data_IF_270272885681
#
_entry.id   IF_270272885681
#
_cell.length_a   1.000
_cell.length_b   1.000
_cell.length_c   1.000
_cell.angle_alpha   90.00
_cell.angle_beta   90.00
_cell.angle_gamma   90.00
#
_symmetry.space_group_name_H-M   'P 1'
#
loop_
_entity.id
_entity.type
_entity.pdbx_description
1 polymer ?
#
# COMPACT_ATOMS: atom_id res chain seq x y z
N UNK A 1 17.16 23.78 60.99
CA UNK A 1 15.83 24.03 59.82
C UNK A 1 16.58 22.82 58.55
N UNK A 2 15.37 21.73 58.98
CA UNK A 2 15.67 20.80 58.00
C UNK A 2 14.88 21.30 56.29
N UNK A 3 14.88 21.13 55.00
CA UNK A 3 13.94 21.80 54.31
C UNK A 3 12.83 20.23 54.01
N UNK A 4 11.69 20.37 53.62
CA UNK A 4 10.64 19.36 53.69
C UNK A 4 10.73 18.75 52.51
N UNK A 5 10.58 17.40 52.81
CA UNK A 5 10.93 16.52 51.13
C UNK A 5 9.07 16.82 50.90
N UNK A 6 9.14 16.95 49.45
CA UNK A 6 7.52 17.17 49.15
C UNK A 6 7.58 15.56 48.23
N UNK A 7 6.23 14.66 48.76
CA UNK A 7 6.09 13.23 47.87
C UNK A 7 5.31 13.72 46.83
N UNK A 8 5.52 13.10 45.15
CA UNK A 8 5.21 13.01 44.10
C UNK A 8 4.37 11.76 44.42
N UNK A 9 2.75 12.44 45.03
CA UNK A 9 1.99 11.14 44.41
C UNK A 9 2.15 11.12 42.85
N UNK A 10 2.17 9.56 42.29
CA UNK A 10 2.04 9.46 40.88
C UNK A 10 0.01 9.24 41.19
N UNK A 11 -0.69 9.86 40.10
CA UNK A 11 -1.85 9.57 40.01
C UNK A 11 -1.33 8.11 38.75
N UNK A 12 -1.97 7.31 39.15
CA UNK A 12 -1.58 6.36 38.70
C UNK A 12 -3.27 6.42 37.54
N UNK A 13 -3.31 6.15 36.43
CA UNK A 13 -4.50 6.00 35.37
C UNK A 13 -5.04 4.96 35.62
N UNK A 14 -6.64 4.77 35.70
CA UNK A 14 -7.30 3.24 35.89
C UNK A 14 -6.89 2.84 34.43
N UNK A 15 -6.17 1.33 34.06
CA UNK A 15 -6.17 1.02 33.22
C UNK A 15 -7.69 0.26 33.25
N UNK A 16 -8.44 1.00 31.88
CA UNK A 16 -9.88 0.34 31.90
C UNK A 16 -9.67 -0.93 30.93
N UNK A 17 -9.47 -2.27 31.69
CA UNK A 17 -9.70 -3.79 30.92
C UNK A 17 -11.07 -3.21 30.18
N UNK A 18 -11.06 -2.81 28.70
CA UNK A 18 -12.30 -2.97 27.97
C UNK A 18 -12.77 -4.44 27.76
N UNK A 19 -13.34 -5.30 28.39
CA UNK A 19 -13.99 -6.37 28.12
C UNK A 19 -14.36 -5.74 26.36
N UNK A 20 -13.62 -6.48 25.71
CA UNK A 20 -14.27 -6.75 24.41
C UNK A 20 -15.02 -7.99 23.93
N UNK A 21 -15.73 -7.30 23.52
CA UNK A 21 -17.17 -8.14 23.01
C UNK A 21 -16.26 -8.84 22.08
N UNK A 22 -16.24 -10.03 21.81
CA UNK A 22 -16.01 -11.14 20.48
C UNK A 22 -17.05 -11.44 19.91
N UNK A 23 -17.47 -10.62 18.79
CA UNK A 23 -18.21 -10.43 18.15
C UNK A 23 -17.50 -11.75 17.02
N UNK A 24 -18.08 -12.64 16.77
CA UNK A 24 -17.43 -13.79 16.15
C UNK A 24 -17.84 -13.08 14.25
N UNK A 25 -16.78 -13.08 13.50
CA UNK A 25 -16.86 -12.90 12.08
C UNK A 25 -17.83 -13.75 11.36
N UNK A 26 -18.80 -12.89 10.62
CA UNK A 26 -19.98 -13.81 9.62
C UNK A 26 -18.83 -14.22 8.71
N UNK A 27 -19.08 -15.92 8.54
CA UNK A 27 -18.34 -16.63 6.91
C UNK A 27 -19.43 -16.87 6.17
N UNK A 28 -19.67 -15.92 5.07
CA UNK A 28 -20.24 -15.63 3.15
C UNK A 28 -19.76 -16.79 2.67
N UNK A 29 -20.25 -17.24 1.67
CA UNK A 29 -20.17 -18.11 0.76
C UNK A 29 -19.55 -16.80 -0.38
N UNK A 30 -18.63 -18.09 -1.36
CA UNK A 30 -17.64 -17.46 -2.37
C UNK A 30 -19.00 -16.47 -3.30
N UNK A 31 -18.59 -15.68 -4.06
CA UNK A 31 -19.57 -14.89 -5.15
C UNK A 31 -19.81 -15.92 -5.96
N UNK A 32 -20.95 -15.55 -6.85
CA UNK A 32 -20.86 -16.32 -7.98
C UNK A 32 -20.50 -15.74 -9.08
N UNK A 33 -20.23 -14.85 -8.87
CA UNK A 33 -19.37 -13.34 -9.87
C UNK A 33 -19.03 -12.36 -9.19
N UNK A 34 -18.03 -11.81 -9.34
CA UNK A 34 -17.49 -10.39 -9.03
C UNK A 34 -18.62 -9.30 -8.88
N UNK A 35 -18.91 -8.69 -8.01
CA UNK A 35 -19.79 -7.34 -7.86
C UNK A 35 -18.88 -6.16 -7.35
N UNK A 36 -18.97 -4.97 -7.98
CA UNK A 36 -18.78 -4.06 -7.58
C UNK A 36 -18.78 -3.85 -5.64
N UNK A 37 -17.68 -3.39 -5.59
CA UNK A 37 -17.98 -2.97 -3.79
C UNK A 37 -19.08 -2.27 -3.56
N UNK A 38 -19.43 -0.80 -4.37
CA UNK A 38 -20.45 -0.23 -4.01
C UNK A 38 -21.69 -0.62 -3.63
N UNK A 39 -22.26 -2.49 -4.78
CA UNK A 39 -23.26 -3.13 -4.86
C UNK A 39 -23.34 -4.44 -4.04
N UNK A 40 -22.10 -4.36 -3.61
CA UNK A 40 -21.79 -5.78 -3.08
C UNK A 40 -22.31 -5.67 -1.44
N UNK A 41 -23.31 -6.33 -1.01
CA UNK A 41 -23.81 -6.04 0.82
C UNK A 41 -22.25 -7.06 1.35
N UNK A 42 -21.66 -7.43 0.80
CA UNK A 42 -20.84 -7.93 1.45
C UNK A 42 -19.75 -6.61 2.28
N UNK A 43 -19.39 -5.73 1.62
CA UNK A 43 -18.66 -4.25 1.82
C UNK A 43 -19.42 -3.29 2.53
N UNK A 44 -20.60 -3.44 3.44
CA UNK A 44 -21.55 -2.85 4.07
C UNK A 44 -21.74 -3.56 5.51
N UNK A 45 -21.20 -3.06 6.86
CA UNK A 45 -20.31 -3.61 8.03
C UNK A 45 -22.21 -3.52 8.71
N UNK A 46 -22.38 -4.66 9.48
CA UNK A 46 -23.41 -4.29 10.45
C UNK A 46 -23.36 -3.32 11.62
N UNK A 47 -24.40 -2.49 11.73
CA UNK A 47 -24.59 -1.41 12.95
C UNK A 47 -23.69 -2.14 14.50
N UNK A 48 -23.03 -1.28 15.18
CA UNK A 48 -22.36 -1.40 16.17
C UNK A 48 -20.88 -1.86 16.08
N UNK A 49 -20.40 -2.03 14.76
CA UNK A 49 -19.15 -2.51 14.05
C UNK A 49 -18.15 -1.53 15.06
N UNK A 50 -18.84 0.01 15.29
CA UNK A 50 -17.78 1.35 15.08
C UNK A 50 -16.92 1.06 16.45
N UNK A 51 -17.59 0.26 17.66
CA UNK A 51 -17.26 -0.35 19.23
C UNK A 51 -16.73 -1.24 19.25
N UNK A 52 -16.08 -1.90 18.06
CA UNK A 52 -15.20 -2.57 18.03
C UNK A 52 -13.40 -2.20 17.32
N UNK A 53 -12.46 -3.05 18.33
CA UNK A 53 -11.08 -2.70 17.87
C UNK A 53 -11.07 -2.84 16.46
N UNK A 54 -9.31 -1.63 16.39
CA UNK A 54 -9.11 -1.66 14.62
C UNK A 54 -8.58 -3.07 14.37
N UNK A 55 -8.61 -3.10 13.12
CA UNK A 55 -8.72 -4.59 12.66
C UNK A 55 -9.48 -5.75 12.64
N UNK A 56 -10.68 -5.44 13.10
CA UNK A 56 -11.50 -6.66 13.79
C UNK A 56 -12.56 -7.14 13.10
N UNK A 57 -11.94 -8.63 12.45
CA UNK A 57 -12.88 -8.82 11.22
C UNK A 57 -14.10 -8.77 11.35
N UNK A 58 -14.65 -8.10 10.28
CA UNK A 58 -16.27 -8.08 10.61
C UNK A 58 -17.11 -9.15 9.69
N UNK A 59 -16.55 -9.48 8.63
CA UNK A 59 -17.53 -10.76 7.65
C UNK A 59 -15.72 -11.43 6.79
N UNK A 60 -16.04 -12.65 6.63
CA UNK A 60 -14.70 -12.99 5.63
C UNK A 60 -15.96 -13.95 4.87
N UNK A 61 -15.52 -13.98 3.18
CA UNK A 61 -15.45 -14.74 2.58
C UNK A 61 -14.52 -15.60 1.49
N UNK A 62 -14.45 -16.80 0.99
CA UNK A 62 -13.73 -17.28 0.08
C UNK A 62 -13.73 -16.35 -1.65
N UNK A 63 -12.58 -16.36 -2.14
CA UNK A 63 -13.03 -15.77 -3.23
C UNK A 63 -11.85 -16.65 -4.40
N UNK A 64 -12.24 -16.19 -5.73
CA UNK A 64 -11.64 -16.93 -6.76
C UNK A 64 -10.58 -15.66 -7.28
N UNK A 65 -9.57 -15.72 -7.29
CA UNK A 65 -9.06 -14.79 -8.08
C UNK A 65 -8.01 -15.04 -9.35
N UNK A 66 -8.07 -13.80 -9.91
CA UNK A 66 -7.82 -14.13 -12.07
C UNK A 66 -6.99 -12.87 -12.31
N UNK A 67 -6.13 -12.85 -13.16
CA UNK A 67 -5.68 -11.94 -13.43
C UNK A 67 -6.48 -11.25 -14.92
N UNK A 68 -6.23 -10.66 -15.16
CA UNK A 68 -7.54 -9.59 -15.93
C UNK A 68 -9.14 -9.96 -15.74
N UNK A 69 -8.92 -10.89 -14.84
CA UNK A 69 -10.71 -11.01 -14.29
C UNK A 69 -10.87 -12.47 -15.13
N UNK A 70 -10.02 -12.97 -16.01
CA UNK A 70 -10.16 -13.73 -17.22
C UNK A 70 -9.24 -15.39 -16.46
N UNK A 71 -7.84 -15.34 -16.17
CA UNK A 71 -6.93 -15.95 -16.22
C UNK A 71 -6.51 -16.37 -14.62
N UNK A 72 -7.68 -17.70 -13.98
CA UNK A 72 -8.01 -18.05 -12.71
C UNK A 72 -6.50 -18.93 -12.07
N UNK A 73 -6.47 -17.78 -11.30
CA UNK A 73 -5.10 -18.03 -10.13
C UNK A 73 -5.25 -19.56 -9.20
N UNK A 74 -4.59 -20.19 -9.02
CA UNK A 74 -4.77 -21.53 -8.56
C UNK A 74 -4.16 -21.09 -7.15
N UNK A 75 -4.40 -20.44 -6.24
CA UNK A 75 -4.01 -20.15 -4.84
C UNK A 75 -4.86 -20.75 -3.91
N UNK A 76 -5.28 -20.00 -2.77
CA UNK A 76 -6.05 -20.27 -1.86
C UNK A 76 -6.40 -18.36 -1.66
N UNK A 77 -7.27 -18.17 -1.67
CA UNK A 77 -7.47 -16.51 -1.12
C UNK A 77 -9.27 -16.33 -0.26
N UNK A 78 -9.25 -15.35 0.42
CA UNK A 78 -10.31 -14.48 1.02
C UNK A 78 -10.48 -13.43 0.74
N UNK A 79 -11.67 -12.33 1.24
CA UNK A 79 -11.90 -10.95 1.54
C UNK A 79 -11.93 -11.10 2.82
N UNK A 80 -11.54 -10.32 3.57
CA UNK A 80 -11.88 -9.71 4.94
C UNK A 80 -12.47 -8.47 4.83
N UNK A 81 -13.69 -8.07 5.34
CA UNK A 81 -14.11 -6.79 5.91
C UNK A 81 -13.38 -6.41 7.38
N UNK A 82 -12.71 -5.33 7.04
CA UNK A 82 -12.39 -5.62 9.08
C UNK A 82 -12.97 -4.05 9.21
N UNK A 83 -12.81 -3.43 10.23
CA UNK A 83 -12.93 -2.01 11.08
C UNK A 83 -11.96 -1.47 11.29
N UNK A 84 -11.56 -0.63 10.47
CA UNK A 84 -10.84 0.48 10.59
C UNK A 84 -10.95 2.42 10.91
N UNK A 85 -9.96 2.86 10.84
CA UNK A 85 -10.11 4.64 10.58
C UNK A 85 -10.35 5.28 9.69
N UNK A 86 -10.87 6.17 9.46
CA UNK A 86 -10.69 7.35 8.73
C UNK A 86 -9.82 8.57 9.19
N UNK A 87 -9.44 9.47 7.74
CA UNK A 87 -8.74 10.29 8.32
C UNK A 87 -9.11 11.38 9.51
N UNK A 88 -10.29 11.29 9.59
CA UNK A 88 -10.91 11.85 11.20
C UNK A 88 -10.75 11.24 12.47
N UNK A 89 -10.31 10.17 12.08
CA UNK A 89 -10.32 8.95 13.37
C UNK A 89 -11.37 8.61 13.72
N UNK A 90 -12.31 8.28 12.63
CA UNK A 90 -13.82 7.90 12.80
C UNK A 90 -13.79 6.62 12.38
N UNK A 91 -14.88 5.83 13.28
CA UNK A 91 -14.34 3.91 12.95
C UNK A 91 -15.21 3.81 11.18
N UNK A 92 -14.40 3.18 10.47
CA UNK A 92 -14.46 2.94 8.97
C UNK A 92 -14.66 1.49 9.06
N UNK A 93 -14.85 0.53 7.69
CA UNK A 93 -14.89 -0.41 7.77
C UNK A 93 -14.76 -0.66 5.90
N UNK A 94 -13.10 -1.50 5.77
CA UNK A 94 -12.70 -1.84 4.32
C UNK A 94 -12.39 -3.29 4.13
N UNK A 95 -12.12 -3.66 3.14
CA UNK A 95 -11.29 -4.81 2.66
C UNK A 95 -9.92 -5.03 2.70
N UNK A 96 -9.41 -6.28 2.92
CA UNK A 96 -8.10 -7.00 2.21
C UNK A 96 -8.61 -8.38 2.13
N UNK A 97 -7.73 -8.25 1.02
CA UNK A 97 -7.79 -9.61 0.34
C UNK A 97 -6.87 -10.60 0.76
N UNK A 98 -6.78 -11.78 1.47
CA UNK A 98 -5.44 -12.18 1.60
C UNK A 98 -5.35 -13.50 1.06
N UNK A 99 -4.33 -13.77 0.35
CA UNK A 99 -3.97 -14.70 -0.62
C UNK A 99 -2.73 -15.83 0.41
N UNK A 100 -2.94 -17.03 -0.13
CA UNK A 100 -1.84 -18.10 0.71
C UNK A 100 -1.42 -19.13 -0.19
N UNK A 101 -0.70 -19.51 -0.61
CA UNK A 101 -0.20 -20.78 -2.26
C UNK A 101 -1.36 -21.59 -1.78
N UNK A 102 -1.50 -22.23 -2.65
CA UNK A 102 -2.38 -23.76 -2.88
C UNK A 102 -2.74 -24.57 -2.07
N UNK A 103 -0.78 -24.84 -1.39
CA UNK A 103 -0.72 -26.12 -0.35
C UNK A 103 -1.02 -25.21 1.13
N UNK A 104 -1.52 -23.84 1.42
CA UNK A 104 -1.31 -22.70 2.41
C UNK A 104 0.62 -22.45 3.10
N UNK A 105 0.01 -22.10 3.94
CA UNK A 105 1.53 -21.55 4.48
C UNK A 105 2.51 -22.21 5.72
N UNK A 106 3.71 -22.75 5.61
CA UNK A 106 4.23 -23.03 6.45
C UNK A 106 4.28 -22.86 7.90
N UNK A 107 4.52 -23.04 9.39
CA UNK A 107 4.69 -22.21 9.96
C UNK A 107 5.69 -21.61 10.32
N UNK A 108 5.33 -19.88 10.93
CA UNK A 108 6.44 -19.24 10.93
C UNK A 108 6.68 -18.62 9.33
N UNK A 109 5.78 -18.64 8.48
CA UNK A 109 5.92 -17.78 7.46
C UNK A 109 5.16 -16.38 7.40
N UNK A 110 6.31 -15.57 6.90
CA UNK A 110 5.92 -14.00 7.01
C UNK A 110 4.56 -13.35 6.05
N UNK A 111 4.08 -12.62 6.39
CA UNK A 111 3.11 -12.21 5.71
C UNK A 111 3.78 -11.09 4.49
N UNK A 112 3.53 -10.66 3.60
CA UNK A 112 3.93 -9.43 3.18
C UNK A 112 2.32 -9.11 2.70
N UNK A 113 2.36 -7.48 3.02
CA UNK A 113 1.23 -6.46 3.11
C UNK A 113 1.44 -5.69 2.08
N UNK A 114 1.01 -5.81 0.67
CA UNK A 114 0.91 -5.21 -0.79
C UNK A 114 0.28 -4.22 -0.99
N UNK A 115 0.92 -2.84 -0.46
CA UNK A 115 -0.21 -1.72 -1.42
C UNK A 115 -0.19 -1.63 -2.92
N UNK A 116 -1.27 -1.62 -3.55
CA UNK A 116 -1.48 -1.35 -5.13
C UNK A 116 -1.39 -0.23 -4.68
N UNK A 117 -1.07 -0.13 -6.46
CA UNK A 117 -1.70 1.55 -7.08
C UNK A 117 -2.98 1.50 -7.27
N UNK A 118 -3.81 1.47 -6.49
CA UNK A 118 -5.05 1.96 -7.22
C UNK A 118 -5.20 3.31 -8.13
N UNK A 119 -4.68 4.28 -7.52
CA UNK A 119 -5.04 5.36 -8.04
C UNK A 119 -5.93 6.09 -9.05
N UNK A 120 -7.32 5.62 -8.01
CA UNK A 120 -8.41 5.59 -9.06
C UNK A 120 -9.81 5.65 -7.46
N UNK A 121 -10.69 6.59 -7.63
CA UNK A 121 -11.36 6.87 -6.79
C UNK A 121 -12.60 5.82 -7.30
N UNK A 122 -12.83 5.04 -8.21
CA UNK A 122 -13.85 4.17 -8.69
C UNK A 122 -13.50 2.78 -7.98
N UNK A 123 -14.39 2.40 -7.20
CA UNK A 123 -14.19 0.91 -6.35
C UNK A 123 -14.58 -0.26 -7.82
N UNK A 124 -14.59 0.41 -8.74
CA UNK A 124 -13.86 -0.73 -9.94
C UNK A 124 -12.43 -0.81 -9.61
N UNK A 125 -11.21 -0.07 -9.34
CA UNK A 125 -10.55 0.06 -9.35
C UNK A 125 -9.96 -0.69 -7.96
N UNK A 126 -10.74 -1.02 -7.39
CA UNK A 126 -10.32 -1.80 -5.62
C UNK A 126 -9.71 -3.29 -5.89
N UNK A 127 -8.37 -3.62 -5.84
CA UNK A 127 -8.17 -4.82 -5.51
C UNK A 127 -8.83 -5.97 -5.21
N UNK A 128 -9.36 -5.65 -4.39
CA UNK A 128 -10.93 -6.68 -3.64
C UNK A 128 -11.66 -7.05 -5.11
N UNK A 129 -11.77 -5.73 -5.65
CA UNK A 129 -12.76 -6.29 -6.46
C UNK A 129 -11.89 -6.82 -8.03
N UNK A 130 -10.83 -5.71 -8.68
CA UNK A 130 -10.38 -5.82 -9.39
C UNK A 130 -9.32 -7.40 -10.06
N UNK A 131 -9.58 -8.01 -9.09
CA UNK A 131 -8.36 -9.36 -8.55
C UNK A 131 -8.90 -10.46 -8.67
N UNK A 132 -10.66 -10.14 -8.56
CA UNK A 132 -11.78 -11.59 -8.52
C UNK A 132 -11.56 -11.99 -9.86
N UNK A 133 -12.12 -13.49 -10.06
CA UNK A 133 -12.08 -13.85 -11.55
C UNK A 133 -14.01 -12.92 -11.75
N UNK A 134 -14.11 -12.66 -13.09
CA UNK A 134 -15.12 -12.20 -13.14
C UNK A 134 -14.76 -10.93 -13.23
N UNK A 135 -14.23 -10.19 -12.71
CA UNK A 135 -14.21 -8.82 -12.77
C UNK A 135 -14.10 -8.12 -13.69
N UNK A 136 -14.61 -6.81 -14.25
CA UNK A 136 -14.10 -5.89 -15.30
C UNK A 136 -13.46 -4.80 -15.07
N UNK A 137 -12.53 -4.92 -14.43
CA UNK A 137 -11.48 -4.13 -14.03
C UNK A 137 -10.34 -4.15 -14.94
N UNK A 138 -10.59 -3.74 -16.38
CA UNK A 138 -9.95 -3.73 -17.59
C UNK A 138 -8.58 -1.97 -17.07
N UNK A 139 -7.74 -1.60 -17.03
CA UNK A 139 -6.77 -0.53 -16.81
C UNK A 139 -6.84 0.06 -15.59
N UNK A 140 -6.54 -1.16 -14.83
CA UNK A 140 -6.25 -0.93 -13.40
C UNK A 140 -4.76 -1.46 -12.93
N UNK A 141 -4.19 -1.27 -12.37
CA UNK A 141 -2.79 -1.48 -12.52
C UNK A 141 -2.37 -2.45 -11.12
N UNK A 142 -3.33 -3.32 -10.78
CA UNK A 142 -3.50 -4.47 -9.66
C UNK A 142 -3.17 -5.07 -10.79
N UNK A 143 -3.45 -5.43 -11.86
CA UNK A 143 -3.30 -6.93 -12.43
C UNK A 143 -2.09 -7.03 -12.70
N UNK A 144 -0.76 -5.70 -12.86
CA UNK A 144 0.17 -5.75 -13.62
C UNK A 144 1.04 -5.95 -12.01
N UNK A 145 0.70 -5.40 -11.30
CA UNK A 145 1.24 -5.42 -9.74
C UNK A 145 1.33 -6.86 -9.25
N UNK A 146 0.12 -7.71 -9.63
CA UNK A 146 -0.10 -8.97 -9.08
C UNK A 146 1.07 -9.95 -9.94
N UNK A 147 1.48 -9.84 -11.42
CA UNK A 147 2.52 -10.52 -11.75
C UNK A 147 3.87 -10.02 -11.16
N UNK A 148 3.50 -8.96 -10.79
CA UNK A 148 5.24 -9.43 -9.55
C UNK A 148 5.11 -9.61 -8.25
N UNK A 149 4.05 -9.10 -7.05
CA UNK A 149 3.96 -9.87 -6.28
C UNK A 149 3.44 -10.97 -5.75
N UNK A 150 2.99 -11.86 -6.74
CA UNK A 150 2.56 -13.46 -6.84
C UNK A 150 3.79 -14.15 -6.64
N UNK A 151 5.12 -13.59 -6.58
CA UNK A 151 6.75 -14.31 -6.58
C UNK A 151 6.56 -14.80 -5.25
N UNK A 152 6.01 -13.27 -4.29
CA UNK A 152 6.02 -14.12 -2.64
C UNK A 152 5.51 -15.12 -2.39
N UNK A 153 4.26 -15.58 -2.76
CA UNK A 153 3.60 -16.67 -2.86
C UNK A 153 4.45 -17.81 -2.88
N UNK A 154 5.15 -17.81 -4.35
CA UNK A 154 6.49 -18.85 -4.58
C UNK A 154 7.44 -19.17 -3.77
N UNK A 155 7.78 -17.85 -2.67
CA UNK A 155 8.49 -18.16 -1.38
C UNK A 155 7.93 -18.74 -0.08
N UNK A 156 6.71 -18.48 -0.48
CA UNK A 156 5.56 -19.57 0.79
C UNK A 156 5.26 -18.37 1.77
N UNK A 157 5.36 -17.11 1.34
CA UNK A 157 4.62 -15.79 1.83
C UNK A 157 3.19 -16.12 1.92
N UNK A 158 2.66 -15.72 3.08
CA UNK A 158 0.85 -14.92 2.49
C UNK A 158 1.44 -13.44 2.29
N UNK A 159 0.09 -13.01 1.35
CA UNK A 159 -0.30 -11.38 1.24
C UNK A 159 -1.52 -11.16 1.78
N UNK A 160 -1.22 -9.95 2.10
CA UNK A 160 -2.35 -9.25 2.64
C UNK A 160 -2.55 -7.88 1.40
N UNK A 161 -3.80 -8.17 0.78
CA UNK A 161 -3.82 -6.59 -0.36
C UNK A 161 -5.02 -6.09 0.08
N UNK A 162 -5.04 -5.05 0.74
CA UNK A 162 -6.19 -3.81 1.30
C UNK A 162 -6.25 -2.81 0.09
N UNK A 163 -7.97 -2.75 0.28
CA UNK A 163 -8.34 -1.06 -0.42
C UNK A 163 -8.11 -0.44 0.48
N UNK A 164 -6.94 0.27 0.67
CA UNK A 164 -6.46 1.09 1.55
C UNK A 164 -6.51 2.42 1.47
N UNK A 165 -7.04 2.76 -0.07
CA UNK A 165 -7.74 4.53 -0.72
C UNK A 165 -9.59 3.87 0.32
N UNK A 166 -10.25 3.04 0.88
CA UNK A 166 -11.08 2.64 1.53
C UNK A 166 -12.51 3.06 0.40
N UNK A 167 -13.98 2.71 1.20
CA UNK A 167 -15.10 2.97 0.24
C UNK A 167 -15.15 4.17 -0.49
N UNK A 168 -14.57 5.32 0.01
CA UNK A 168 -15.04 6.44 -0.74
C UNK A 168 -13.91 6.76 -1.81
N UNK A 169 -12.97 5.81 -1.59
CA UNK A 169 -11.76 6.08 -2.72
C UNK A 169 -10.89 7.13 -2.50
N UNK A 170 -10.58 7.72 -1.26
CA UNK A 170 -9.91 8.68 -1.36
C UNK A 170 -8.59 9.16 -1.23
N UNK A 171 -8.35 8.85 -2.80
CA UNK A 171 -6.68 9.16 -3.42
C UNK A 171 -5.90 10.35 -3.14
N UNK A 172 -4.93 10.15 -2.55
CA UNK A 172 -3.90 11.26 -1.82
C UNK A 172 -4.66 11.68 -0.67
N UNK A 173 -5.25 11.22 0.10
CA UNK A 173 -5.78 11.33 1.43
C UNK A 173 -4.51 10.77 2.09
N UNK A 174 -4.34 11.66 3.37
CA UNK A 174 -3.04 11.31 4.05
C UNK A 174 -3.21 10.59 5.23
N UNK A 175 -2.36 9.80 5.71
CA UNK A 175 -2.56 9.05 6.77
C UNK A 175 -3.65 7.74 6.70
N UNK A 176 -5.06 7.70 6.20
CA UNK A 176 -5.99 6.27 5.64
C UNK A 176 -5.49 5.72 5.17
N UNK A 177 -4.67 5.24 4.29
CA UNK A 177 -3.94 4.12 3.60
C UNK A 177 -2.78 3.70 4.68
N UNK A 178 -2.74 4.25 5.32
CA UNK A 178 -1.67 3.74 7.11
C UNK A 178 -2.49 2.71 7.28
N UNK A 179 -3.57 3.50 7.84
CA UNK A 179 -4.79 2.74 9.00
C UNK A 179 -4.96 1.87 8.08
N UNK A 180 -5.70 1.75 6.99
CA UNK A 180 -6.15 1.11 6.35
C UNK A 180 -5.21 -0.18 6.39
N UNK A 181 -4.03 -0.10 5.43
CA UNK A 181 -2.83 -1.30 5.46
C UNK A 181 -2.53 -2.08 7.06
N UNK A 182 -2.26 -0.91 7.94
CA UNK A 182 -2.07 -1.79 9.12
C UNK A 182 -3.16 -2.71 10.15
N UNK A 183 -4.55 -1.81 9.71
CA UNK A 183 -5.53 -2.97 10.36
C UNK A 183 -5.64 -4.10 9.48
N UNK A 184 -5.37 -3.94 7.94
CA UNK A 184 -5.89 -5.24 7.29
C UNK A 184 -4.85 -5.94 7.56
N UNK A 185 -3.48 -6.14 8.04
CA UNK A 185 -2.34 -6.56 8.61
C UNK A 185 -2.90 -7.25 9.83
N UNK A 186 -3.54 -6.73 10.97
CA UNK A 186 -4.40 -7.31 12.23
C UNK A 186 -5.25 -8.09 11.78
N UNK A 187 -6.13 -8.10 10.83
CA UNK A 187 -6.70 -8.32 10.20
C UNK A 187 -6.98 -9.95 9.68
N UNK A 188 -5.06 -9.60 8.67
CA UNK A 188 -4.99 -10.96 7.96
C UNK A 188 -4.19 -11.61 8.73
N UNK A 189 -3.60 -11.06 10.15
CA UNK A 189 -2.83 -12.36 11.12
C UNK A 189 -3.78 -13.16 12.39
N UNK A 190 -5.09 -12.47 12.78
CA UNK A 190 -6.02 -12.63 13.47
C UNK A 190 -6.82 -14.07 12.20
N UNK A 191 -6.91 -14.17 11.21
CA UNK A 191 -7.79 -14.75 10.39
C UNK A 191 -7.11 -16.24 10.42
N UNK A 192 -7.96 -17.39 11.16
CA UNK A 192 -7.22 -19.02 11.37
C UNK A 192 -7.51 -19.37 10.17
N UNK A 193 -7.94 -19.37 9.09
CA UNK A 193 -8.33 -20.01 8.11
C UNK A 193 -7.07 -19.37 6.91
N UNK A 194 -6.24 -18.51 7.13
CA UNK A 194 -5.25 -18.03 6.53
C UNK A 194 -4.08 -19.06 7.02
N UNK A 195 -4.12 -19.39 7.90
CA UNK A 195 -3.14 -20.53 8.72
C UNK A 195 -1.54 -19.38 9.18
N UNK A 196 -1.47 -18.16 8.94
CA UNK A 196 -0.96 -17.41 9.90
C UNK A 196 -0.04 -17.76 11.15
N UNK A 197 0.76 -17.23 11.53
CA UNK A 197 0.99 -17.28 13.07
C UNK A 197 0.52 -15.85 13.28
N UNK A 198 0.00 -15.36 14.40
CA UNK A 198 -0.73 -13.92 14.92
C UNK A 198 0.37 -12.89 14.73
N UNK A 199 1.80 -13.82 15.35
CA UNK A 199 3.21 -13.12 15.59
C UNK A 199 3.88 -13.31 14.46
N UNK A 200 3.31 -13.21 13.41
CA UNK A 200 4.23 -14.07 12.31
C UNK A 200 4.61 -12.59 11.64
N UNK A 201 6.02 -12.59 10.95
CA UNK A 201 6.70 -11.11 10.88
C UNK A 201 5.95 -10.66 9.67
N UNK A 202 6.18 -9.20 9.42
CA UNK A 202 5.65 -8.72 8.25
C UNK A 202 6.31 -7.41 7.57
N UNK A 203 6.50 -7.77 5.92
CA UNK A 203 7.32 -6.98 5.71
C UNK A 203 5.97 -6.03 4.73
N UNK A 204 6.05 -4.92 4.50
CA UNK A 204 5.57 -3.63 3.95
C UNK A 204 6.06 -3.47 2.07
N UNK A 205 5.22 -3.73 1.06
CA UNK A 205 5.85 -2.75 -0.04
C UNK A 205 4.75 -2.24 -1.18
N UNK A 206 4.80 -1.51 -1.74
CA UNK A 206 3.94 -0.75 -2.67
C UNK A 206 4.78 0.10 -3.75
N UNK A 207 4.10 0.36 -4.39
CA UNK A 207 4.63 1.00 -5.68
C UNK A 207 3.95 2.45 -6.12
N UNK A 208 4.62 3.52 -6.63
CA UNK A 208 3.64 4.45 -6.63
C UNK A 208 2.73 5.11 -6.09
N UNK A 209 1.49 4.97 -6.18
CA UNK A 209 0.43 5.17 -5.21
C UNK A 209 0.20 4.22 -4.30
N UNK A 210 0.45 3.38 -4.50
CA UNK A 210 0.69 2.21 -3.38
C UNK A 210 2.05 2.12 -2.46
N UNK A 211 2.86 2.64 -3.15
CA UNK A 211 4.22 3.46 -2.33
C UNK A 211 4.08 4.39 -0.96
N UNK A 212 3.06 5.79 -2.03
CA UNK A 212 2.66 6.60 -0.92
C UNK A 212 1.84 6.00 0.16
N UNK A 213 0.89 4.96 -0.11
CA UNK A 213 0.29 4.46 1.05
C UNK A 213 1.24 3.63 1.94
N UNK A 214 2.44 2.73 1.64
CA UNK A 214 3.31 2.06 2.21
C UNK A 214 4.26 2.89 3.09
N UNK A 215 4.33 4.00 2.07
CA UNK A 215 5.25 5.27 3.48
C UNK A 215 3.90 5.71 4.47
N UNK A 216 3.00 5.97 4.46
CA UNK A 216 2.00 6.64 5.57
C UNK A 216 2.09 4.69 6.27
N UNK A 217 1.77 3.76 5.99
CA UNK A 217 1.68 2.83 6.83
C UNK A 217 3.01 2.90 8.13
N UNK A 218 4.31 2.95 7.02
CA UNK A 218 5.56 2.88 7.65
C UNK A 218 5.69 3.56 8.95
N UNK A 219 5.74 5.13 8.55
CA UNK A 219 5.76 6.37 9.55
C UNK A 219 4.61 5.86 10.50
N UNK A 220 3.41 5.48 10.42
CA UNK A 220 2.47 5.14 11.21
C UNK A 220 2.31 3.95 12.22
N UNK A 221 3.05 2.91 11.78
CA UNK A 221 3.32 2.02 12.36
C UNK A 221 3.97 2.51 13.95
N UNK A 222 4.54 2.83 14.46
CA UNK A 222 5.39 3.18 15.79
C UNK A 222 4.38 3.82 16.98
N UNK A 223 3.32 4.31 16.68
CA UNK A 223 2.42 4.82 17.13
C UNK A 223 1.02 4.56 17.09
N UNK A 224 0.50 3.85 15.82
CA UNK A 224 -0.77 3.45 15.53
C UNK A 224 -0.36 1.95 15.76
N UNK A 225 0.29 0.65 15.34
CA UNK A 225 0.25 -0.72 15.24
C UNK A 225 1.65 -1.34 16.02
N UNK A 226 1.50 -0.77 17.11
CA UNK A 226 3.18 -0.96 18.04
C UNK A 226 3.66 -2.47 18.08
N UNK A 227 2.07 -3.06 18.59
CA UNK A 227 2.28 -4.53 18.73
C UNK A 227 2.86 -5.67 17.24
N UNK A 228 3.05 -4.52 15.88
CA UNK A 228 2.96 -5.65 14.35
C UNK A 228 4.42 -5.31 14.50
N UNK A 229 4.89 -6.56 14.49
CA UNK A 229 6.63 -7.24 13.86
C UNK A 229 6.34 -6.62 12.78
N UNK A 230 6.67 -5.63 11.94
CA UNK A 230 7.13 -5.00 11.13
C UNK A 230 8.76 -5.15 10.92
N UNK A 231 9.53 -6.01 10.06
CA UNK A 231 10.86 -6.05 9.66
C UNK A 231 11.55 -5.23 8.80
N UNK A 232 10.68 -4.44 7.44
CA UNK A 232 10.66 -3.45 6.69
C UNK A 232 10.08 -2.99 6.17
N UNK A 233 9.73 -2.03 5.24
CA UNK A 233 9.09 -1.56 4.29
C UNK A 233 9.92 -1.34 2.99
N UNK A 234 9.39 -1.31 1.27
CA UNK A 234 9.63 -0.88 0.60
C UNK A 234 9.43 -0.26 0.06
N UNK A 235 9.42 0.95 -0.59
CA UNK A 235 9.01 2.23 -1.33
C UNK A 235 9.17 1.92 -2.78
N UNK A 236 8.50 2.05 -4.16
CA UNK A 236 8.93 1.57 -4.81
C UNK A 236 8.11 3.11 -5.76
N UNK A 237 9.64 4.14 -5.91
CA UNK A 237 8.94 5.16 -7.16
C UNK A 237 7.59 5.64 -6.00
N UNK A 238 7.85 6.01 -4.71
CA UNK A 238 6.24 6.66 -4.02
C UNK A 238 6.37 7.86 -4.79
N UNK A 239 5.11 8.47 -4.10
CA UNK A 239 4.31 10.13 -4.44
C UNK A 239 4.94 10.50 -3.34
N UNK A 240 6.15 11.09 -3.27
CA UNK A 240 6.61 12.38 -2.53
C UNK A 240 6.44 13.53 -2.19
N UNK A 241 5.34 13.91 -3.22
CA UNK A 241 5.06 15.56 -3.13
C UNK A 241 4.38 15.40 -3.91
N UNK A 242 2.60 15.42 -3.64
CA UNK A 242 1.65 15.26 -4.98
C UNK A 242 1.34 17.04 -5.16
N UNK A 243 2.18 17.98 -4.60
CA UNK A 243 1.84 19.82 -5.08
C UNK A 243 2.68 19.37 -5.89
N UNK A 244 3.88 18.64 -5.93
CA UNK A 244 4.97 19.16 -7.24
C UNK A 244 4.71 17.98 -8.39
N UNK A 245 3.89 17.07 -8.00
CA UNK A 245 3.79 16.03 -8.61
C UNK A 245 2.69 16.40 -9.81
N UNK A 246 1.86 17.18 -9.30
CA UNK A 246 0.70 17.92 -9.72
C UNK A 246 0.99 18.64 -10.82
N UNK A 247 1.53 19.71 -10.67
CA UNK A 247 2.30 20.85 -11.04
C UNK A 247 3.22 20.27 -12.37
N UNK A 248 3.92 19.32 -12.32
CA UNK A 248 4.63 18.51 -13.08
C UNK A 248 3.76 17.77 -14.05
N UNK A 249 2.43 17.26 -13.76
CA UNK A 249 1.42 16.90 -14.43
C UNK A 249 0.49 17.25 -15.33
N UNK A 250 0.02 18.57 -14.73
CA UNK A 250 -0.57 19.17 -15.40
C UNK A 250 -0.33 20.01 -17.23
N UNK A 251 -1.12 19.53 -17.91
CA UNK A 251 -1.02 19.51 -19.14
C UNK A 251 -0.08 18.56 -20.21
N UNK A 252 0.78 17.43 -19.00
CA UNK A 252 1.16 16.28 -19.52
C UNK A 252 0.90 15.38 -20.15
N UNK A 253 1.37 14.39 -20.59
CA UNK A 253 0.22 12.63 -21.10
C UNK A 253 -0.24 12.16 -19.97
N UNK A 254 -0.34 12.61 -18.83
CA UNK A 254 -0.28 12.21 -17.67
C UNK A 254 -1.07 12.45 -16.67
N UNK A 255 -1.70 14.06 -17.24
CA UNK A 255 -2.51 14.93 -16.51
C UNK A 255 -3.87 14.06 -16.01
N UNK A 256 -4.05 12.80 -16.04
CA UNK A 256 -4.94 12.25 -15.81
C UNK A 256 -4.85 12.09 -14.08
N UNK A 257 -3.56 11.82 -13.94
CA UNK A 257 -3.03 11.15 -12.35
C UNK A 257 -3.06 12.68 -11.55
N UNK A 258 -3.02 14.03 -11.79
CA UNK A 258 -3.64 14.88 -10.50
C UNK A 258 -4.88 14.69 -10.59
N UNK A 259 -6.33 14.85 -11.68
CA UNK A 259 -7.20 15.21 -11.08
C UNK A 259 -7.97 13.73 -11.21
N UNK A 260 -7.62 12.39 -10.96
CA UNK A 260 -7.39 11.41 -9.88
C UNK A 260 -7.41 11.83 -8.36
N UNK A 261 -6.66 12.40 -7.71
CA UNK A 261 -5.99 12.90 -6.88
C UNK A 261 -7.16 14.44 -6.14
N UNK A 262 -7.10 15.09 -7.02
CA UNK A 262 -8.44 16.41 -6.86
C UNK A 262 -9.71 15.60 -6.67
N UNK A 263 -9.88 14.57 -7.40
CA UNK A 263 -11.08 14.13 -7.08
C UNK A 263 -11.38 13.60 -6.12
N UNK A 264 -10.63 12.71 -5.42
CA UNK A 264 -10.18 12.08 -4.27
C UNK A 264 -10.15 12.97 -3.11
N UNK A 265 -9.07 13.96 -2.97
CA UNK A 265 -9.36 14.96 -1.89
C UNK A 265 -10.78 15.94 -2.05
N UNK A 266 -11.13 16.56 -2.86
CA UNK A 266 -12.80 16.50 -2.45
C UNK A 266 -13.76 15.91 -1.60
N UNK A 267 -13.97 14.75 -1.71
CA UNK A 267 -14.72 13.72 -0.57
C UNK A 267 -14.02 13.82 0.68
N UNK A 268 -12.64 13.89 1.22
CA UNK A 268 -12.38 14.13 2.25
C UNK A 268 -12.40 15.53 3.07
N UNK A 269 -11.68 16.61 1.80
CA UNK A 269 -11.52 17.69 2.40
C UNK A 269 -12.03 19.05 1.79
N UNK A 270 -13.69 19.47 2.62
CA UNK A 270 -14.75 20.67 2.35
C UNK A 270 -13.56 21.69 1.55
N UNK A 271 -12.46 22.33 1.85
CA UNK A 271 -12.05 22.97 1.03
C UNK A 271 -11.54 23.07 -0.16
N UNK A 272 -11.36 21.59 -0.61
CA UNK A 272 -11.35 20.97 -1.76
C UNK A 272 -12.42 21.47 -2.78
N UNK A 273 -13.40 21.30 -2.26
CA UNK A 273 -15.08 20.58 -2.54
C UNK A 273 -15.31 22.17 -2.92
N UNK A 274 -15.13 23.04 -1.98
CA UNK A 274 -15.26 24.81 -2.15
C UNK A 274 -14.84 25.66 -3.57
N UNK A 275 -13.21 25.12 -3.10
CA UNK A 275 -12.25 25.50 -4.07
C UNK A 275 -12.78 25.26 -5.57
N UNK A 276 -12.90 24.13 -6.10
CA UNK A 276 -13.84 23.38 -7.42
C UNK A 276 -14.99 24.15 -7.66
N UNK A 277 -16.24 23.82 -6.48
CA UNK A 277 -17.65 24.69 -6.76
C UNK A 277 -17.24 25.90 -7.06
N UNK A 278 -16.23 27.00 -6.39
CA UNK A 278 -16.12 28.41 -6.78
C UNK A 278 -15.44 28.64 -8.10
N UNK A 279 -14.27 28.15 -8.41
CA UNK A 279 -13.19 28.22 -9.18
C UNK A 279 -13.59 27.46 -10.47
N UNK A 280 -13.85 26.35 -10.30
CA UNK A 280 -13.47 25.41 -12.02
C UNK A 280 -14.87 26.18 -12.61
N UNK A 281 -15.27 25.75 -13.68
CA UNK A 281 -16.11 25.89 -14.65
C UNK A 281 -17.21 24.74 -14.42
N UNK A 282 -18.45 24.56 -15.34
CA UNK A 282 -19.24 23.58 -15.25
C UNK A 282 -18.54 22.03 -16.27
N UNK A 283 -17.58 22.68 -17.09
CA UNK A 283 -16.63 21.76 -17.62
C UNK A 283 -15.43 21.29 -17.09
N UNK A 284 -15.28 21.56 -16.16
CA UNK A 284 -13.76 21.79 -15.42
C UNK A 284 -14.70 20.45 -14.45
N UNK A 285 -15.71 20.85 -13.79
CA UNK A 285 -16.34 19.81 -12.58
C UNK A 285 -16.89 18.42 -13.29
N UNK A 286 -17.23 18.71 -14.28
CA UNK A 286 -17.84 17.26 -15.48
C UNK A 286 -16.74 16.50 -15.55
N UNK A 287 -15.56 17.50 -15.47
CA UNK A 287 -14.52 16.10 -15.75
C UNK A 287 -13.81 15.51 -14.77
N UNK A 288 -13.74 16.78 -13.89
CA UNK A 288 -13.52 15.30 -12.72
C UNK A 288 -14.37 14.53 -12.34
N UNK A 289 -15.87 14.62 -12.25
CA UNK A 289 -16.64 13.89 -11.85
C UNK A 289 -16.87 12.52 -13.05
N UNK A 290 -16.48 12.65 -14.51
CA UNK A 290 -16.18 11.54 -15.08
C UNK A 290 -14.40 11.20 -15.06
N UNK A 291 -13.78 11.56 -14.33
CA UNK A 291 -12.48 11.44 -13.89
C UNK A 291 -12.87 10.35 -12.36
N UNK A 292 -13.57 10.50 -11.85
CA UNK A 292 -14.01 9.90 -10.57
C UNK A 292 -14.54 8.69 -11.22
N UNK A 293 -15.57 8.36 -11.59
CA UNK A 293 -15.84 7.19 -12.59
C UNK A 293 -14.76 6.24 -13.37
N UNK A 294 -13.92 7.10 -13.64
CA UNK A 294 -12.85 6.17 -14.32
C UNK A 294 -12.07 4.74 -13.42
N UNK A 295 -11.14 4.14 -14.34
CA UNK A 295 -10.17 3.57 -14.19
C UNK A 295 -8.92 4.11 -14.11
N UNK A 296 -7.19 4.35 -13.53
CA UNK A 296 -6.73 4.92 -13.51
C UNK A 296 -6.07 4.72 -15.30
N UNK A 297 -6.31 4.43 -16.03
CA UNK A 297 -5.49 3.78 -17.44
C UNK A 297 -6.67 5.05 -18.14
N UNK A 298 -7.67 4.19 -17.93
CA UNK A 298 -9.13 5.18 -18.45
C UNK A 298 -8.98 6.62 -18.57
N UNK A 299 -8.64 7.51 -17.20
CA UNK A 299 -8.49 8.78 -16.58
C UNK A 299 -7.13 9.00 -17.57
N UNK A 300 -5.91 8.63 -17.49
CA UNK A 300 -4.88 8.73 -17.99
C UNK A 300 -5.28 8.68 -19.84
N UNK A 301 -5.12 7.94 -19.99
CA UNK A 301 -5.92 7.93 -21.73
C UNK A 301 -6.99 9.67 -22.10
N UNK A 302 -7.64 9.50 -21.33
CA UNK A 302 -8.75 10.87 -21.97
C UNK A 302 -8.33 11.83 -21.45
N UNK A 303 -7.35 11.89 -20.26
CA UNK A 303 -7.16 13.80 -19.71
C UNK A 303 -5.62 13.93 -20.30
N UNK A 304 -5.15 12.99 -21.22
CA UNK A 304 -4.23 13.38 -21.27
C UNK A 304 -3.86 14.61 -22.12
N UNK A 305 -2.61 15.38 -21.94
CA UNK A 305 -2.70 17.24 -22.31
C UNK A 305 -3.96 17.86 -21.34
N UNK A 306 -4.24 17.39 -20.47
CA UNK A 306 -5.61 18.18 -20.10
C UNK A 306 -5.01 19.13 -19.32
N UNK A 307 -4.89 20.42 -19.19
CA UNK A 307 -4.76 21.48 -18.71
C UNK A 307 -5.84 22.37 -17.96
N UNK A 308 -5.62 22.08 -16.60
CA UNK A 308 -6.75 22.74 -15.35
C UNK A 308 -7.19 24.43 -15.82
N UNK A 309 -5.91 25.16 -16.09
CA UNK A 309 -5.98 26.21 -15.92
C UNK A 309 -6.96 26.66 -17.23
N UNK A 310 -7.32 25.76 -18.26
CA UNK A 310 -8.36 26.11 -18.82
C UNK A 310 -9.88 26.53 -18.53
N UNK A 311 -10.15 25.50 -17.76
CA UNK A 311 -11.61 25.09 -17.06
C UNK A 311 -11.74 25.71 -15.66
N UNK A 312 -10.60 26.58 -14.57
CA UNK A 312 -10.49 27.53 -13.60
C UNK A 312 -10.41 29.13 -14.48
N UNK A 313 -11.53 29.55 -13.23
CA UNK A 313 -11.56 30.85 -13.55
C UNK A 313 -10.31 31.74 -12.94
N UNK A 314 -9.44 31.30 -12.07
CA UNK A 314 -8.04 31.52 -11.34
C UNK A 314 -7.06 30.52 -11.68
N UNK A 315 -6.06 31.05 -12.00
CA UNK A 315 -4.78 30.84 -12.33
C UNK A 315 -4.67 29.22 -11.45
N UNK A 316 -4.10 28.37 -11.41
CA UNK A 316 -4.37 27.24 -10.19
C UNK A 316 -2.93 27.38 -9.47
N UNK A 317 -1.92 28.34 -9.98
CA UNK A 317 -0.92 28.63 -9.31
C UNK A 317 -1.23 29.45 -7.89
N UNK A 318 -2.40 30.20 -8.15
CA UNK A 318 -3.20 31.18 -7.11
C UNK A 318 -4.04 30.27 -6.55
N UNK A 319 -4.92 29.46 -6.72
CA UNK A 319 -5.38 28.71 -6.12
C UNK A 319 -5.03 27.61 -5.16
N UNK A 320 -3.59 27.16 -5.57
CA UNK A 320 -2.95 26.48 -4.65
C UNK A 320 -2.32 27.27 -3.24
N UNK A 321 -1.83 28.46 -3.90
CA UNK A 321 -0.92 29.17 -3.35
C UNK A 321 -2.45 29.66 -1.61
N UNK A 322 -3.65 29.76 -1.89
CA UNK A 322 -4.57 30.07 -0.88
C UNK A 322 -3.95 29.19 0.53
N UNK A 323 -4.66 30.04 1.21
CA UNK A 323 -4.28 29.45 2.50
C UNK A 323 -4.80 27.91 3.69
N UNK A 324 -6.02 28.38 2.83
CA UNK A 324 -6.92 27.12 3.01
C UNK A 324 -6.42 25.45 2.41
N UNK A 325 -5.49 25.50 0.92
CA UNK A 325 -5.00 25.02 0.39
C UNK A 325 -3.69 24.49 1.16
N UNK A 326 -2.73 25.50 1.55
CA UNK A 326 -1.40 25.48 2.26
C UNK A 326 -1.80 24.68 3.34
N UNK A 327 -2.98 24.75 4.20
CA UNK A 327 -2.70 23.99 5.36
C UNK A 327 -3.51 22.42 5.28
N UNK A 328 -3.96 22.31 3.74
CA UNK A 328 -4.02 20.46 3.00
C UNK A 328 -3.09 20.15 2.86
N UNK A 329 -1.65 21.02 2.25
CA UNK A 329 -0.97 20.31 1.21
C UNK A 329 0.02 20.04 2.76
N UNK A 330 0.31 20.84 3.74
CA UNK A 330 0.80 20.61 5.12
C UNK A 330 0.54 19.18 5.86
N UNK A 331 -1.09 18.60 5.33
CA UNK A 331 -1.54 17.39 5.92
C UNK A 331 -1.04 16.59 4.87
N UNK A 332 -0.73 16.85 3.77
CA UNK A 332 -0.50 15.51 2.66
C UNK A 332 1.09 15.56 2.88
N UNK A 333 1.51 16.39 3.45
CA UNK A 333 3.08 16.15 3.04
C UNK A 333 3.74 14.39 4.22
N UNK A 334 4.45 13.78 3.55
CA UNK A 334 5.34 12.96 4.11
C UNK A 334 6.58 12.99 5.06
N UNK A 335 6.98 12.46 5.73
CA UNK A 335 8.40 12.95 6.23
C UNK A 335 8.13 13.46 7.43
N UNK A 336 7.33 13.62 8.22
CA UNK A 336 6.85 14.43 9.39
C UNK A 336 7.05 13.54 10.73
N UNK A 337 7.26 12.29 10.43
CA UNK A 337 7.32 10.98 11.57
C UNK A 337 8.65 10.32 10.80
N UNK A 338 9.21 9.78 11.66
CA UNK A 338 10.82 8.49 11.13
C UNK A 338 10.00 7.13 11.43
N UNK A 339 9.60 6.63 10.19
CA UNK A 339 9.59 4.90 10.40
C UNK A 339 10.72 4.63 11.14
N UNK A 340 10.52 3.48 12.27
CA UNK A 340 11.47 2.99 12.54
C UNK A 340 12.21 1.67 12.31
N UNK A 341 11.33 1.08 11.12
CA UNK A 341 11.80 -0.02 10.40
C UNK A 341 12.53 0.39 9.33
N UNK A 342 13.35 -0.58 8.78
CA UNK A 342 14.58 -0.52 7.84
C UNK A 342 13.53 0.12 6.71
N UNK A 343 14.04 0.70 5.33
CA UNK A 343 13.44 1.57 4.33
C UNK A 343 14.36 1.06 3.55
N UNK A 344 13.77 -0.13 1.90
CA UNK A 344 14.44 0.17 0.68
C UNK A 344 13.62 0.88 -0.12
N UNK A 345 14.10 1.99 -0.70
CA UNK A 345 13.58 2.88 -1.55
C UNK A 345 14.18 3.01 -2.31
N UNK A 346 13.25 2.74 -3.99
CA UNK A 346 13.83 2.61 -5.23
C UNK A 346 13.36 3.53 -6.41
N UNK A 347 13.70 4.39 -6.93
CA UNK A 347 13.41 5.45 -7.95
C UNK A 347 13.88 5.69 -9.12
N UNK A 348 12.96 5.82 -9.75
CA UNK A 348 13.62 6.08 -11.88
C UNK A 348 14.83 7.74 -11.58
N UNK A 349 15.68 7.47 -11.87
CA UNK A 349 16.38 8.97 -12.00
C UNK A 349 15.12 9.33 -13.34
N UNK A 350 15.09 8.86 -14.20
CA UNK A 350 14.18 9.26 -15.59
C UNK A 350 12.62 9.17 -15.65
N UNK A 351 12.25 8.55 -14.11
CA UNK A 351 10.92 8.82 -13.98
C UNK A 351 9.63 10.62 -14.57
N UNK A 352 8.84 9.94 -15.29
CA UNK A 352 8.63 10.80 -16.17
C UNK A 352 7.23 11.20 -15.52
N UNK A 353 6.77 10.73 -14.26
CA UNK A 353 5.77 11.06 -13.38
C UNK A 353 6.24 11.58 -12.35
N UNK A 354 7.31 10.79 -11.33
CA UNK A 354 7.43 11.33 -9.81
C UNK A 354 8.52 11.80 -10.09
N UNK A 355 9.20 13.06 -9.84
CA UNK A 355 10.73 13.50 -9.95
C UNK A 355 11.16 12.56 -8.66
N UNK A 356 12.68 12.82 -9.11
CA UNK A 356 13.59 11.86 -8.98
C UNK A 356 13.95 12.79 -6.99
N UNK A 357 13.71 14.36 -7.47
CA UNK A 357 14.36 15.45 -6.80
C UNK A 357 13.01 15.27 -5.41
N UNK A 358 11.79 14.74 -5.58
CA UNK A 358 10.76 14.72 -4.48
C UNK A 358 11.17 13.46 -3.80
N UNK A 359 11.70 12.41 -4.41
CA UNK A 359 12.01 11.47 -3.48
C UNK A 359 13.12 11.45 -2.87
N UNK A 360 13.91 12.43 -3.38
CA UNK A 360 15.90 12.80 -2.36
C UNK A 360 15.11 13.99 -1.38
N UNK A 361 14.37 14.39 -1.50
CA UNK A 361 14.01 15.64 -0.60
C UNK A 361 12.80 14.95 0.51
N UNK A 362 12.37 13.72 0.41
CA UNK A 362 11.56 12.85 1.27
C UNK A 362 12.69 12.04 1.94
N UNK A 363 13.21 11.30 1.12
CA UNK A 363 14.31 10.20 2.05
C UNK A 363 15.31 11.19 2.75
N UNK A 364 15.57 12.25 2.62
CA UNK A 364 16.47 13.22 3.24
C UNK A 364 15.71 13.43 4.65
N UNK A 365 13.96 14.08 4.14
CA UNK A 365 13.30 14.26 5.63
C UNK A 365 13.25 13.32 6.82
N UNK A 366 13.64 11.53 6.06
CA UNK A 366 13.34 10.59 7.28
C UNK A 366 14.79 10.21 7.56
N UNK A 367 15.59 10.58 6.80
CA UNK A 367 17.03 10.50 7.40
C UNK A 367 17.07 11.53 8.84
N UNK A 368 16.93 12.73 8.40
CA UNK A 368 17.37 14.13 9.21
C UNK A 368 16.45 13.76 10.49
N UNK A 369 15.31 12.72 10.84
CA UNK A 369 14.44 12.51 11.61
C UNK A 369 15.07 10.54 12.70
N UNK A 370 16.39 10.28 11.80
CA UNK A 370 17.00 9.13 12.15
C UNK A 370 16.23 7.68 11.80
N UNK A 371 15.71 7.56 10.85
CA UNK A 371 15.03 6.46 10.01
C UNK A 371 16.38 5.94 8.74
N UNK A 372 16.55 4.59 8.64
CA UNK A 372 17.30 3.47 8.47
C UNK A 372 16.53 3.66 6.94
N UNK A 373 17.51 4.42 5.84
CA UNK A 373 17.32 4.58 4.68
C UNK A 373 18.01 3.84 3.55
N UNK A 374 17.85 2.79 2.94
CA UNK A 374 18.44 2.08 2.11
C UNK A 374 17.71 2.88 0.33
N UNK A 375 18.47 3.86 -0.25
CA UNK A 375 17.92 4.17 -1.38
C UNK A 375 18.56 4.27 -2.51
N UNK A 376 17.87 3.65 -3.59
CA UNK A 376 18.70 3.09 -5.07
C UNK A 376 18.43 3.96 -6.07
N UNK A 377 18.46 4.85 -6.83
CA UNK A 377 18.20 6.06 -7.97
C UNK A 377 18.73 4.25 -9.24
N UNK A 378 17.40 4.51 -10.19
CA UNK A 378 17.78 3.62 -11.43
C UNK A 378 18.22 4.68 -12.57
N UNK A 379 18.72 4.20 -13.16
CA UNK A 379 19.38 5.25 -14.35
C UNK A 379 19.09 4.39 -15.76
N UNK A 380 18.21 3.44 -15.87
CA UNK A 380 17.80 2.23 -16.99
C UNK A 380 16.20 2.21 -17.20
N UNK A 381 15.49 2.89 -16.40
CA UNK A 381 14.31 2.75 -16.08
C UNK A 381 13.60 3.39 -16.26
N UNK A 382 12.27 4.08 -16.69
CA UNK A 382 10.86 4.96 -16.44
C UNK A 382 10.30 4.25 -15.02
N UNK A 383 8.65 5.08 -15.02
CA UNK A 383 8.26 4.99 -14.14
C UNK A 383 7.66 3.28 -14.30
N UNK A 384 7.20 3.19 -15.14
CA UNK A 384 6.41 1.70 -15.59
C UNK A 384 7.48 0.72 -15.56
N UNK A 385 8.21 0.50 -16.19
CA UNK A 385 9.46 -0.52 -16.00
C UNK A 385 9.69 -0.60 -14.85
N UNK A 386 10.17 0.09 -13.88
CA UNK A 386 10.86 0.37 -13.02
C UNK A 386 10.07 -0.92 -11.90
N UNK A 387 8.88 -1.24 -12.07
CA UNK A 387 7.91 -1.65 -11.12
C UNK A 387 8.54 -3.27 -11.16
N UNK A 388 8.07 -4.21 -12.48
CA UNK A 388 8.87 -5.49 -12.90
C UNK A 388 10.37 -5.53 -12.40
N UNK A 389 11.19 -4.43 -13.04
CA UNK A 389 13.03 -4.45 -12.73
C UNK A 389 13.20 -4.56 -11.24
N UNK A 390 12.59 -3.86 -10.11
CA UNK A 390 12.87 -3.62 -9.01
C UNK A 390 12.30 -4.84 -8.21
N UNK A 391 11.34 -5.26 -8.61
CA UNK A 391 10.33 -6.43 -7.95
C UNK A 391 11.76 -8.02 -7.25
N UNK A 392 12.31 -7.92 -8.24
CA UNK A 392 13.50 -9.46 -7.50
C UNK A 392 14.35 -8.78 -6.34
N UNK A 393 14.71 -7.32 -6.48
CA UNK A 393 15.28 -6.46 -5.60
C UNK A 393 14.81 -6.10 -4.15
N UNK A 394 13.12 -6.08 -4.29
CA UNK A 394 12.52 -6.00 -3.39
C UNK A 394 11.96 -7.15 -2.89
N UNK A 395 11.77 -8.26 -3.37
CA UNK A 395 11.20 -9.51 -2.79
C UNK A 395 12.67 -9.99 -2.04
N UNK A 396 13.84 -9.64 -2.69
CA UNK A 396 15.29 -10.20 -1.92
C UNK A 396 15.25 -9.12 -0.78
N UNK A 397 15.60 -8.19 -0.87
CA UNK A 397 16.03 -7.57 0.65
C UNK A 397 14.64 -7.64 1.85
N UNK A 398 13.57 -8.29 1.06
CA UNK A 398 12.60 -8.47 2.37
C UNK A 398 12.69 -9.77 2.69
N UNK A 399 13.25 -10.54 1.88
CA UNK A 399 13.70 -11.69 2.35
C UNK A 399 14.67 -11.55 3.67
N UNK A 400 15.99 -10.97 3.10
CA UNK A 400 17.06 -10.87 4.22
C UNK A 400 16.43 -10.28 5.53
N UNK A 401 15.57 -9.12 5.46
CA UNK A 401 14.68 -8.70 6.80
C UNK A 401 14.18 -9.63 7.47
N UNK A 402 13.30 -10.66 6.91
CA UNK A 402 12.73 -11.78 7.41
C UNK A 402 13.96 -12.28 8.14
N UNK A 403 14.89 -13.24 7.58
CA UNK A 403 16.02 -13.99 7.98
C UNK A 403 17.41 -13.14 9.35
N UNK A 404 16.47 -12.03 9.32
CA UNK A 404 17.21 -10.96 10.17
C UNK A 404 18.85 -10.41 9.94
N UNK A 405 19.02 -10.59 8.48
CA UNK A 405 20.31 -9.64 8.23
C UNK A 405 20.18 -8.39 8.67
N UNK A 406 21.66 -8.24 9.36
CA UNK A 406 21.82 -7.24 9.76
C UNK A 406 21.62 -5.77 8.18
N UNK A 407 21.25 -4.64 8.46
CA UNK A 407 20.88 -3.78 7.70
C UNK A 407 22.60 -2.92 7.61
N UNK A 408 22.60 -2.73 6.21
CA UNK A 408 23.72 -2.32 6.14
C UNK A 408 23.72 -0.43 6.52
N UNK A 409 24.33 0.58 6.77
CA UNK A 409 24.43 1.70 6.85
C UNK A 409 23.17 2.68 6.06
N UNK A 410 23.00 3.66 6.32
CA UNK A 410 21.80 4.23 5.05
C UNK A 410 22.55 5.03 4.35
N UNK A 411 22.16 4.92 2.77
CA UNK A 411 23.23 5.16 2.28
C UNK A 411 21.77 5.27 0.76
N UNK A 412 22.88 6.33 -0.04
CA UNK A 412 21.98 6.22 -1.70
C UNK A 412 22.91 6.18 -2.32
N UNK A 413 23.22 5.32 -3.72
CA UNK A 413 23.44 4.75 -4.41
C UNK A 413 22.51 5.02 -5.47
N UNK A 414 23.48 5.54 -6.65
CA UNK A 414 23.43 5.77 -8.43
C UNK A 414 23.52 4.32 -8.82
N UNK A 415 22.45 3.55 -9.83
CA UNK A 415 23.15 2.28 -10.64
C UNK A 415 22.75 2.63 -11.83
N UNK A 416 23.08 1.85 -12.77
CA UNK A 416 22.75 1.61 -14.06
C UNK A 416 21.11 1.39 -14.13
N UNK A 417 21.23 0.07 -13.83
CA UNK A 417 20.08 -0.76 -13.30
C UNK A 417 19.98 -1.60 -11.91
N UNK A 418 18.54 -1.23 -11.28
CA UNK A 418 18.18 -2.62 -10.49
C UNK A 418 18.45 -3.72 -10.37
N UNK A 419 18.21 -4.29 -11.29
CA UNK A 419 18.25 -5.18 -12.02
C UNK A 419 19.74 -6.02 -12.01
N UNK A 420 20.31 -5.58 -12.55
CA UNK A 420 21.63 -5.68 -12.35
C UNK A 420 22.28 -5.67 -10.85
N UNK A 421 21.89 -5.45 -9.68
CA UNK A 421 22.39 -5.61 -9.04
C UNK A 421 22.34 -7.31 -8.47
N UNK A 422 23.09 -7.87 -7.85
CA UNK A 422 23.31 -9.22 -7.40
C UNK A 422 21.78 -9.76 -6.50
N UNK A 423 21.23 -8.91 -6.14
CA UNK A 423 19.81 -9.26 -5.46
C UNK A 423 18.70 -9.39 -6.59
N UNK A 424 19.07 -7.73 -7.29
CA UNK A 424 18.18 -7.95 -8.49
C UNK A 424 18.27 -8.97 -9.39
N UNK A 425 19.43 -9.65 -9.93
CA UNK A 425 19.44 -10.92 -11.10
C UNK A 425 19.26 -11.77 -10.40
N UNK A 426 19.55 -12.26 -9.23
CA UNK A 426 19.23 -13.81 -8.46
C UNK A 426 17.77 -14.00 -8.48
N UNK A 427 16.67 -12.91 -8.80
CA UNK A 427 15.32 -12.71 -8.41
C UNK A 427 14.61 -13.18 -9.57
N UNK A 428 15.22 -12.85 -10.76
CA UNK A 428 14.69 -12.20 -12.20
C UNK A 428 14.07 -14.00 -12.73
N UNK A 429 14.74 -15.08 -12.85
CA UNK A 429 13.97 -16.17 -12.92
C UNK A 429 13.09 -16.66 -11.99
N UNK A 430 12.89 -16.23 -10.99
CA UNK A 430 11.57 -16.82 -9.80
C UNK A 430 10.61 -15.82 -10.36
N UNK A 431 10.85 -14.30 -10.49
CA UNK A 431 9.69 -13.65 -11.00
C UNK A 431 9.38 -14.27 -12.52
N UNK A 432 9.86 -14.52 -12.97
CA UNK A 432 9.28 -14.80 -14.72
C UNK A 432 8.70 -16.21 -14.25
N UNK A 433 8.89 -17.36 -13.43
CA UNK A 433 8.06 -18.20 -13.53
C UNK A 433 7.09 -18.01 -12.32
N UNK A 434 7.14 -17.59 -11.73
CA UNK A 434 5.94 -16.77 -10.83
C UNK A 434 4.63 -16.29 -11.91
N UNK A 435 5.53 -15.15 -12.97
CA UNK A 435 4.22 -14.22 -13.21
C UNK A 435 3.85 -15.55 -14.99
N UNK A 436 4.48 -16.28 -15.07
CA UNK A 436 4.05 -17.18 -16.04
C UNK A 436 3.32 -18.18 -15.43
N UNK A 437 3.36 -18.73 -14.37
CA UNK A 437 2.40 -19.67 -13.62
C UNK A 437 0.79 -18.70 -13.64
N UNK A 438 1.01 -17.30 -13.15
CA UNK A 438 -0.48 -16.54 -13.08
C UNK A 438 -0.87 -16.21 -14.62
N UNK A 439 0.00 -16.30 -15.66
CA UNK A 439 -0.46 -15.61 -16.70
C UNK A 439 -1.07 -16.89 -17.84
N UNK A 440 -0.86 -18.07 -17.37
CA UNK A 440 -1.24 -19.80 -17.65
C UNK A 440 -2.14 -20.46 -16.62
N UNK A 441 -2.94 -20.06 -15.75
CA UNK A 441 -3.53 -20.54 -14.76
C UNK A 441 -2.80 -21.82 -14.25
N UNK A 442 -1.55 -21.78 -13.68
CA UNK A 442 -0.63 -22.80 -13.13
C UNK A 442 -0.99 -22.71 -11.70
N UNK A 443 -0.75 -23.77 -10.79
CA UNK A 443 -0.71 -23.94 -9.38
C UNK A 443 0.61 -23.24 -8.03
N UNK A 444 0.08 -22.10 -7.60
CA UNK A 444 1.35 -20.89 -6.96
C UNK A 444 1.05 -21.69 -6.29
N UNK A 445 2.52 -22.62 -5.60
CA UNK A 445 2.76 -23.91 -4.52
C UNK A 445 4.48 -22.88 -4.04
N UNK A 446 4.55 -22.90 -2.49
CA UNK A 446 5.81 -22.46 -1.73
C UNK A 446 6.91 -23.54 -2.65
N UNK A 447 7.83 -22.95 -3.06
CA UNK A 447 9.10 -23.56 -3.26
C UNK A 447 9.42 -24.85 -2.28
N UNK A 448 9.91 -26.00 -2.32
CA UNK A 448 10.37 -26.95 -1.68
C UNK A 448 12.20 -26.08 -0.90
N UNK A 449 12.71 -25.83 -1.19
CA UNK A 449 13.80 -24.85 -1.13
C UNK A 449 13.94 -23.63 -0.25
N UNK A 450 12.77 -23.21 1.01
CA UNK A 450 12.78 -22.13 1.30
C UNK A 450 13.17 -22.05 2.81
N UNK A 451 13.32 -23.48 3.42
CA UNK A 451 13.77 -23.27 5.25
C UNK A 451 14.68 -24.69 5.46
N UNK A 452 15.84 -24.35 5.64
CA UNK A 452 17.05 -25.22 6.72
C UNK A 452 18.19 -26.03 5.45
N UNK A 453 18.51 -26.08 5.59
CA UNK A 453 19.99 -26.60 5.16
C UNK A 453 21.72 -25.68 4.76
N UNK A 454 22.13 -24.96 5.23
CA UNK A 454 23.37 -24.20 5.30
C UNK A 454 23.73 -23.71 6.44
N UNK A 455 22.93 -24.56 7.61
CA UNK A 455 24.28 -23.75 8.94
C UNK A 455 24.70 -24.98 9.78
N UNK A 456 25.28 -25.83 8.87
CA UNK A 456 25.91 -27.10 9.65
C UNK A 456 27.23 -27.14 8.45
N UNK A 457 27.09 -26.65 8.18
CA UNK A 457 28.69 -27.21 7.49
C UNK A 457 29.40 -25.98 7.06
N UNK A 458 29.55 -25.06 7.67
CA UNK A 458 31.03 -23.71 7.55
C UNK A 458 31.31 -23.95 9.27
N UNK A 459 31.02 -24.37 10.38
CA UNK A 459 31.80 -24.17 11.84
C UNK A 459 32.91 -25.00 11.39
N UNK A 460 33.02 -26.23 11.00
CA UNK A 460 33.46 -27.55 10.72
C UNK A 460 34.67 -27.09 10.25
N UNK A 461 35.19 -26.55 9.57
CA UNK A 461 36.54 -26.16 8.66
C UNK A 461 37.04 -24.96 8.93
N UNK A 462 37.52 -24.24 10.34
CA UNK A 462 37.99 -23.21 10.84
C UNK A 462 38.85 -23.89 12.14
N UNK A 463 38.97 -25.36 12.17
CA UNK A 463 38.80 -25.60 13.54
C UNK A 463 40.19 -27.07 12.90
N UNK A 464 41.25 -26.80 12.25
CA UNK A 464 42.06 -27.97 11.91
C UNK A 464 42.96 -26.92 11.21
#
# INVERSE_FOLDING_TARGET
MAPARHRRTGLALPQRARAQSRMKPESWAAPTRAVVPDKDPFYTPRPGFESLAEGTILRSRPVELAAFGLIGLKVRAWQLLYRTTDLNGMPEATVTTVVAPLGGVAPGAPLLSFQCAIDAISPRAFPSYALQRGSRAIGTFAHVELLCFADALTRGWAISIPDHEGMLGAWGAPREPGYRALDGIRAALSFEPGGLDPSAQVGLWGYSGGGLATAWAAEMAPSYAPELDIAGAVLGSPVGDLVSTFHRLNGSLHAGLPMLVVAGLRRVYPAFEELVATHFSDEGRAVLDKAARSTTAAAVMRLARYNVDRHSGTPIAELLAMEAMLAVFADLTLGDRAPTVPLLVVQGVHDQIIAVEDIDALVQRYRDRGAHVTYLRDRGSEHISLLPLSTPLSLNWLADRFAGVAVTPSHTRTVRSVLALPAGSRGLGSLVRSAFRVLFGRPITASATGHGSERTGREARHAA
#
